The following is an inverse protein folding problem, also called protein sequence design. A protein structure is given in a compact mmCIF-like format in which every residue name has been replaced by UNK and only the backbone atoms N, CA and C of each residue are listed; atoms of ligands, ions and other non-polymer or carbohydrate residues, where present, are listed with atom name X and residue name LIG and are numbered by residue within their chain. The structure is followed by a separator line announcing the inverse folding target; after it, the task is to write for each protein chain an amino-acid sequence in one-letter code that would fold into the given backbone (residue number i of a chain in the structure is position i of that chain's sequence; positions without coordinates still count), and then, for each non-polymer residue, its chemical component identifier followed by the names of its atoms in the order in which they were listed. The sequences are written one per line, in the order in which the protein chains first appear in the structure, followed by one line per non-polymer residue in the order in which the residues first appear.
data_IF_573471830859
#
_entry.id   IF_573471830859
#
_cell.length_a   1.000
_cell.length_b   1.000
_cell.length_c   1.000
_cell.angle_alpha   90.00
_cell.angle_beta   90.00
_cell.angle_gamma   90.00
#
_symmetry.space_group_name_H-M   'P 1'
#
loop_
_entity.id
_entity.type
_entity.pdbx_description
1 polymer ?
#
# COMPACT_ATOMS: atom_id res chain seq x y z
N UNK A 1 -21.20 -7.97 16.99
CA UNK A 1 -20.31 -8.28 17.95
C UNK A 1 -19.10 -6.81 18.02
N UNK A 2 -18.14 -7.23 17.97
CA UNK A 2 -17.34 -5.92 17.97
C UNK A 2 -17.81 -4.53 17.46
N UNK A 3 -18.15 -4.33 16.18
CA UNK A 3 -18.89 -3.05 16.04
C UNK A 3 -20.19 -2.71 17.46
N UNK A 4 -20.62 -3.01 18.01
CA UNK A 4 -21.57 -2.92 18.78
C UNK A 4 -20.54 -2.38 20.29
N UNK A 5 -19.75 -2.89 20.51
CA UNK A 5 -18.76 -2.81 21.40
C UNK A 5 -17.99 -1.39 21.82
N UNK A 6 -18.37 -0.67 20.64
CA UNK A 6 -17.71 0.70 20.13
C UNK A 6 -19.19 1.96 20.10
N UNK A 7 -18.52 2.64 21.22
CA UNK A 7 -19.42 4.12 21.49
C UNK A 7 -19.69 5.13 20.19
N UNK A 8 -20.55 5.16 19.36
CA UNK A 8 -20.41 6.30 18.18
C UNK A 8 -20.97 7.10 18.41
N UNK A 9 -20.79 8.76 18.27
CA UNK A 9 -21.38 9.90 18.36
C UNK A 9 -21.86 9.75 17.63
N UNK A 10 -23.90 9.82 17.72
CA UNK A 10 -24.34 10.35 16.47
C UNK A 10 -25.44 11.36 16.98
N UNK A 11 -26.42 11.99 16.29
CA UNK A 11 -27.54 13.06 16.55
C UNK A 11 -28.86 12.22 16.33
N UNK A 12 -29.12 12.62 17.33
CA UNK A 12 -30.85 11.57 17.49
C UNK A 12 -31.86 12.68 16.37
N UNK A 13 -33.22 12.12 16.09
CA UNK A 13 -34.21 12.76 15.53
C UNK A 13 -34.47 14.51 16.08
N UNK A 14 -34.08 14.77 17.30
CA UNK A 14 -34.63 15.80 17.99
C UNK A 14 -33.61 16.80 17.95
N UNK A 15 -32.15 16.37 17.36
CA UNK A 15 -30.66 17.67 16.87
C UNK A 15 -29.79 17.14 18.25
N UNK A 16 -30.07 16.71 19.25
CA UNK A 16 -29.73 16.30 20.36
C UNK A 16 -28.50 14.88 19.99
N UNK A 17 -27.62 15.21 20.49
CA UNK A 17 -26.05 14.62 20.48
C UNK A 17 -26.63 13.33 21.75
N UNK A 18 -25.82 11.95 20.88
CA UNK A 18 -26.02 11.05 21.64
C UNK A 18 -25.01 10.32 21.15
N UNK A 19 -24.99 9.07 22.33
CA UNK A 19 -24.21 7.99 22.13
C UNK A 19 -24.43 6.87 21.86
N UNK A 20 -24.45 6.12 20.89
CA UNK A 20 -25.27 4.61 20.74
C UNK A 20 -24.06 3.77 20.05
N UNK A 21 -24.27 2.45 20.60
CA UNK A 21 -23.88 1.31 20.25
C UNK A 21 -23.43 1.54 18.47
N UNK A 22 -21.98 0.73 18.06
CA UNK A 22 -21.95 1.16 16.69
C UNK A 22 -22.71 0.40 15.49
N UNK A 23 -22.62 0.63 14.52
CA UNK A 23 -23.26 -0.59 13.75
C UNK A 23 -22.12 -1.01 12.60
N UNK A 24 -22.76 -2.12 11.58
CA UNK A 24 -21.57 -2.49 10.95
C UNK A 24 -21.31 -1.56 9.43
N UNK A 25 -22.12 -0.22 9.36
CA UNK A 25 -21.26 0.55 8.63
C UNK A 25 -21.03 1.76 9.08
N UNK A 26 -21.11 1.59 9.86
CA UNK A 26 -20.25 2.63 11.34
C UNK A 26 -18.42 2.66 10.50
N UNK A 27 -17.85 3.94 11.01
CA UNK A 27 -16.33 4.13 10.59
C UNK A 27 -15.74 3.39 11.87
N UNK A 28 -14.30 2.96 11.98
CA UNK A 28 -14.04 3.06 13.26
C UNK A 28 -13.58 4.47 13.80
N UNK A 29 -14.13 4.25 15.33
CA UNK A 29 -14.15 5.70 16.54
C UNK A 29 -12.80 6.57 16.30
N UNK A 30 -12.17 7.52 16.05
CA UNK A 30 -11.39 8.16 15.96
C UNK A 30 -10.77 8.11 17.84
N UNK A 31 -9.15 8.23 17.78
CA UNK A 31 -9.25 8.09 19.18
C UNK A 31 -9.09 9.91 20.04
N UNK A 32 -9.08 10.57 19.42
CA UNK A 32 -8.73 11.93 19.81
C UNK A 32 -10.08 12.55 18.61
N UNK A 33 -10.31 13.86 19.00
CA UNK A 33 -11.36 14.52 18.59
C UNK A 33 -10.89 15.34 17.09
N UNK A 34 -9.64 15.94 17.30
CA UNK A 34 -9.10 17.10 16.50
C UNK A 34 -7.34 16.29 16.53
N UNK A 35 -6.76 17.04 15.55
CA UNK A 35 -5.19 16.80 15.43
C UNK A 35 -4.74 17.84 16.74
N UNK A 36 -4.96 19.09 16.99
CA UNK A 36 -4.84 19.85 17.89
C UNK A 36 -5.07 18.78 19.73
N UNK A 37 -5.50 18.44 20.15
CA UNK A 37 -5.83 17.61 21.33
C UNK A 37 -4.91 16.41 20.87
N UNK A 38 -4.83 15.65 19.39
CA UNK A 38 -3.63 14.36 19.58
C UNK A 38 -2.28 15.21 19.52
N UNK A 39 -1.78 16.03 19.07
CA UNK A 39 -0.71 16.97 19.21
C UNK A 39 -0.10 17.17 20.99
N UNK A 40 -1.40 17.60 21.53
CA UNK A 40 -1.62 17.80 23.00
C UNK A 40 -1.14 16.56 23.70
N UNK A 41 -2.11 15.50 23.72
CA UNK A 41 -2.01 14.60 24.01
C UNK A 41 0.12 13.44 24.18
N UNK A 42 0.38 13.74 22.83
CA UNK A 42 1.46 13.09 22.42
C UNK A 42 2.75 13.89 22.17
N UNK A 43 3.02 14.74 23.29
CA UNK A 43 4.25 15.54 23.21
C UNK A 43 4.20 16.20 21.91
N UNK A 44 3.53 17.40 21.60
CA UNK A 44 3.03 18.37 20.16
C UNK A 44 3.04 16.99 19.11
N UNK A 45 3.34 15.85 19.11
CA UNK A 45 3.56 15.14 17.66
C UNK A 45 2.29 14.47 17.61
N UNK A 46 1.03 14.73 16.53
CA UNK A 46 -0.15 13.90 16.10
C UNK A 46 0.19 12.72 15.58
N UNK A 47 -0.13 11.60 16.44
CA UNK A 47 -0.20 10.32 15.20
C UNK A 47 -0.84 10.39 13.99
N UNK A 48 -0.10 9.82 12.83
CA UNK A 48 -1.01 9.97 11.71
C UNK A 48 -1.91 9.14 11.18
N UNK A 49 -3.08 9.19 10.67
CA UNK A 49 -4.00 8.09 10.33
C UNK A 49 -3.26 7.00 9.63
N UNK A 50 -3.49 5.77 10.03
CA UNK A 50 -3.06 4.40 10.07
C UNK A 50 -3.36 3.90 8.36
N UNK A 51 -4.62 4.23 8.02
CA UNK A 51 -5.83 3.76 6.94
C UNK A 51 -4.55 3.60 5.81
N UNK A 52 -3.60 4.33 5.34
CA UNK A 52 -3.28 4.06 4.09
C UNK A 52 -1.34 3.73 4.45
N UNK A 53 -1.37 3.76 5.44
CA UNK A 53 0.49 3.79 6.54
C UNK A 53 1.37 2.61 5.35
N UNK A 54 1.12 1.73 4.89
CA UNK A 54 1.42 0.68 4.16
C UNK A 54 1.74 1.58 2.56
N UNK A 55 1.14 2.19 2.15
CA UNK A 55 1.30 3.22 1.12
C UNK A 55 2.02 4.29 1.06
N UNK A 56 1.52 4.63 1.36
CA UNK A 56 2.15 6.19 2.07
C UNK A 56 3.45 6.18 3.08
N UNK A 57 4.51 5.11 2.85
CA UNK A 57 5.65 5.08 2.95
C UNK A 57 6.78 4.56 2.23
N UNK A 58 7.97 4.73 2.23
CA UNK A 58 8.92 4.04 0.95
C UNK A 58 9.24 3.04 2.15
N UNK A 59 9.01 1.30 1.52
CA UNK A 59 9.44 0.75 2.23
C UNK A 59 7.87 -0.70 2.11
N UNK A 60 6.47 0.11 2.48
CA UNK A 60 5.35 0.23 2.99
C UNK A 60 5.80 -1.30 4.36
N UNK A 61 5.03 -2.09 4.13
CA UNK A 61 5.26 -3.13 5.09
C UNK A 61 6.85 -3.72 5.72
N UNK A 62 7.55 -3.83 4.93
CA UNK A 62 8.55 -3.31 5.49
C UNK A 62 9.04 -2.63 6.44
N UNK A 63 8.82 -1.36 5.81
CA UNK A 63 9.27 -0.16 7.02
C UNK A 63 8.18 -0.20 8.12
N UNK A 64 6.91 -0.63 8.20
CA UNK A 64 6.32 -1.18 9.48
C UNK A 64 6.90 -1.81 10.15
N UNK A 65 6.75 -2.67 9.77
CA UNK A 65 7.49 -4.23 10.41
C UNK A 65 8.56 -4.07 11.07
N UNK A 66 9.73 -3.38 9.86
CA UNK A 66 11.26 -2.92 11.08
C UNK A 66 11.27 -2.05 11.93
N UNK A 67 10.14 -0.47 11.85
CA UNK A 67 10.01 0.25 12.87
C UNK A 67 9.41 -0.41 13.88
N UNK A 68 8.64 -0.79 14.53
CA UNK A 68 7.68 -1.55 14.99
C UNK A 68 8.84 -2.48 15.76
N UNK A 69 9.58 -3.00 15.05
CA UNK A 69 10.44 -4.11 16.02
C UNK A 69 12.28 -3.33 15.83
N UNK A 70 12.08 -2.55 15.65
CA UNK A 70 13.62 -1.86 15.32
C UNK A 70 13.58 -1.00 16.59
N UNK A 71 13.19 -1.05 17.66
CA UNK A 71 13.59 0.10 19.11
C UNK A 71 14.86 0.12 19.62
N UNK A 72 16.14 0.66 19.70
CA UNK A 72 17.64 0.35 20.24
C UNK A 72 17.73 1.83 21.52
N UNK A 73 18.68 1.37 22.00
CA UNK A 73 19.24 2.85 22.85
C UNK A 73 19.95 3.18 21.74
N UNK A 74 19.94 5.32 21.83
CA UNK A 74 20.63 5.51 20.77
C UNK A 74 22.06 5.38 21.11
N UNK A 75 22.65 5.54 20.00
CA UNK A 75 24.55 5.43 19.64
C UNK A 75 25.17 6.47 20.01
N UNK A 76 26.03 6.35 20.63
CA UNK A 76 26.91 7.87 21.34
C UNK A 76 26.89 8.77 20.34
N UNK A 77 26.67 9.80 20.90
CA UNK A 77 26.52 11.16 20.23
C UNK A 77 25.20 11.86 19.86
N UNK A 78 24.16 11.01 20.02
CA UNK A 78 22.96 11.42 19.42
C UNK A 78 21.58 11.73 21.05
N UNK A 79 21.71 12.89 21.02
CA UNK A 79 20.59 13.70 21.67
C UNK A 79 19.07 13.20 21.67
N UNK A 80 18.81 12.31 22.64
CA UNK A 80 16.96 12.21 22.19
C UNK A 80 16.27 13.37 23.55
N UNK A 81 15.97 14.57 22.81
CA UNK A 81 15.00 15.09 23.67
C UNK A 81 13.87 13.86 24.60
N UNK A 82 13.66 14.72 25.99
CA UNK A 82 12.33 14.20 27.09
C UNK A 82 11.02 13.34 25.93
N UNK A 83 10.40 12.19 26.36
CA UNK A 83 9.81 11.71 25.76
C UNK A 83 10.12 11.20 24.29
N UNK A 84 10.66 11.26 23.65
CA UNK A 84 11.28 10.72 22.62
C UNK A 84 11.97 9.30 22.86
N UNK A 85 12.00 8.28 21.61
CA UNK A 85 12.78 6.95 21.64
C UNK A 85 13.52 6.98 19.84
N UNK A 86 14.80 6.34 20.34
CA UNK A 86 15.27 6.33 19.07
C UNK A 86 15.04 4.93 18.07
N UNK A 87 14.99 4.84 16.90
CA UNK A 87 14.91 3.88 16.00
C UNK A 87 15.55 4.73 14.61
N UNK A 88 16.24 3.78 14.83
CA UNK A 88 17.42 3.66 13.24
C UNK A 88 16.56 3.82 12.15
N UNK A 89 14.83 3.06 12.07
CA UNK A 89 14.69 3.14 10.54
C UNK A 89 13.39 4.10 10.47
N UNK A 90 13.33 5.25 11.36
CA UNK A 90 12.98 6.06 10.94
C UNK A 90 13.54 7.68 10.42
N UNK A 91 13.25 8.19 9.25
CA UNK A 91 13.91 9.17 9.58
C UNK A 91 14.57 10.34 10.59
N UNK A 92 15.38 10.65 10.37
CA UNK A 92 16.23 11.29 11.60
C UNK A 92 16.23 10.57 13.06
N UNK A 93 16.40 9.06 12.94
CA UNK A 93 16.39 8.58 13.75
C UNK A 93 15.99 8.53 15.45
N UNK A 94 15.04 9.12 15.48
CA UNK A 94 14.37 10.39 16.80
C UNK A 94 12.88 10.13 16.58
N UNK A 95 12.21 9.34 17.15
CA UNK A 95 10.37 9.66 16.91
C UNK A 95 9.96 9.90 18.21
N UNK A 96 8.69 9.87 18.19
CA UNK A 96 7.87 10.94 19.25
C UNK A 96 7.09 9.65 19.27
N UNK A 97 7.66 8.39 18.83
CA UNK A 97 6.51 7.24 19.15
C UNK A 97 7.09 6.34 20.44
N UNK A 98 6.73 5.74 21.92
CA UNK A 98 7.85 4.75 22.31
C UNK A 98 7.18 3.70 21.88
N UNK A 99 8.47 2.38 22.33
CA UNK A 99 7.84 1.38 21.73
C UNK A 99 6.62 0.43 22.32
N UNK A 100 5.84 0.09 21.56
CA UNK A 100 4.31 -0.41 21.73
C UNK A 100 4.10 -1.68 21.58
N UNK A 101 4.77 -2.54 20.71
CA UNK A 101 5.20 -4.00 21.26
C UNK A 101 6.38 -4.35 21.66
N UNK A 102 5.70 -5.45 22.85
CA UNK A 102 6.63 -6.50 23.79
C UNK A 102 6.44 -7.67 23.64
N UNK A 103 6.69 -8.50 24.01
CA UNK A 103 6.99 -9.92 23.76
C UNK A 103 5.50 -10.19 25.47
N UNK A 104 4.54 -11.30 24.23
CA UNK A 104 3.48 -11.23 25.69
C UNK A 104 2.45 -9.89 25.76
N UNK A 105 2.39 -9.12 24.48
CA UNK A 105 1.77 -7.49 24.96
C UNK A 105 0.48 -7.87 24.82
N UNK A 106 0.16 -8.95 24.14
CA UNK A 106 -1.59 -9.82 23.90
C UNK A 106 -2.02 -10.99 23.76
N UNK A 107 -3.25 -11.79 24.23
CA UNK A 107 -3.47 -13.37 23.88
C UNK A 107 -3.69 -13.23 22.76
N UNK A 108 -3.60 -14.23 21.94
CA UNK A 108 -4.49 -14.24 20.33
C UNK A 108 -5.35 -15.31 20.76
N UNK A 109 -6.72 -15.28 20.42
CA UNK A 109 -7.75 -16.18 20.32
C UNK A 109 -7.20 -17.56 19.82
N UNK A 110 -6.65 -17.71 18.72
CA UNK A 110 -5.95 -18.97 18.26
C UNK A 110 -4.92 -19.55 19.09
N UNK A 111 -4.74 -18.88 20.15
CA UNK A 111 -3.02 -20.04 20.78
C UNK A 111 -2.15 -19.52 20.11
N UNK A 112 -1.75 -18.48 18.93
CA UNK A 112 -0.13 -18.24 18.50
C UNK A 112 0.59 -17.70 19.50
N UNK A 113 1.80 -17.90 19.81
CA UNK A 113 2.50 -17.21 20.95
C UNK A 113 2.68 -15.71 20.02
N UNK A 114 2.53 -14.52 21.06
CA UNK A 114 2.44 -13.46 21.02
C UNK A 114 3.99 -12.78 20.75
N UNK A 115 4.73 -12.76 20.64
CA UNK A 115 6.00 -12.35 20.26
C UNK A 115 5.93 -11.08 19.50
N UNK A 116 7.21 -9.91 19.87
CA UNK A 116 7.05 -9.01 19.54
C UNK A 116 7.08 -9.25 17.69
N UNK A 117 7.93 -10.04 17.18
CA UNK A 117 7.99 -10.23 15.87
C UNK A 117 6.82 -10.04 15.19
N UNK A 118 5.50 -11.57 15.63
CA UNK A 118 4.74 -11.84 15.32
C UNK A 118 3.38 -10.97 15.61
N UNK A 119 3.64 -9.90 16.04
CA UNK A 119 2.36 -8.87 16.29
C UNK A 119 3.07 -7.75 15.52
N UNK A 120 4.14 -7.50 15.17
CA UNK A 120 4.37 -6.69 13.96
C UNK A 120 4.07 -7.26 12.47
N UNK A 121 4.35 -8.07 12.32
CA UNK A 121 4.00 -8.61 11.24
C UNK A 121 2.73 -9.20 10.82
N UNK A 122 1.88 -9.31 12.03
CA UNK A 122 0.52 -9.11 11.88
C UNK A 122 -0.62 -8.03 12.01
N UNK A 123 -0.05 -7.18 12.27
CA UNK A 123 0.15 -5.40 12.30
C UNK A 123 0.13 -4.84 11.22
N UNK A 124 1.36 -5.20 10.50
CA UNK A 124 1.84 -4.60 8.98
C UNK A 124 0.92 -5.76 8.34
N UNK A 125 0.47 -6.53 8.25
CA UNK A 125 -0.34 -7.73 7.30
C UNK A 125 -2.10 -6.50 7.29
N UNK A 126 -2.37 -6.82 8.66
CA UNK A 126 -3.51 -6.00 8.57
C UNK A 126 -3.32 -4.45 8.01
N UNK A 127 -2.65 -3.30 8.12
CA UNK A 127 -2.53 -2.09 7.48
C UNK A 127 -1.94 -2.57 6.22
N UNK A 128 -1.73 -3.19 5.73
CA UNK A 128 -1.67 -3.73 4.37
C UNK A 128 -3.07 -3.77 3.96
N UNK A 129 -3.54 -4.80 4.22
CA UNK A 129 -5.14 -4.87 3.62
C UNK A 129 -6.05 -3.46 4.06
N UNK A 130 -5.42 -2.95 5.12
CA UNK A 130 -6.66 -1.28 5.28
C UNK A 130 -6.27 -0.53 4.00
N UNK A 131 -4.96 -0.52 3.24
CA UNK A 131 -4.44 0.40 1.99
C UNK A 131 -4.88 -0.62 0.98
N UNK A 132 -4.74 -1.39 0.69
CA UNK A 132 -5.25 -2.02 -0.31
C UNK A 132 -6.07 -3.16 -0.07
N UNK A 133 -7.85 -2.94 0.18
CA UNK A 133 -8.50 -4.07 0.12
C UNK A 133 -9.04 -5.10 -1.08
N UNK A 134 -8.50 -4.06 -2.13
CA UNK A 134 -8.71 -4.90 -3.67
C UNK A 134 -7.67 -6.22 -3.83
N UNK A 135 -6.41 -5.78 -2.65
CA UNK A 135 -5.04 -6.97 -3.41
C UNK A 135 -5.58 -8.38 -4.06
N UNK A 136 -6.43 -9.04 -3.29
CA UNK A 136 -6.22 -10.60 -4.14
C UNK A 136 -7.07 -10.58 -5.15
N UNK A 137 -8.32 -9.88 -5.19
CA UNK A 137 -9.12 -9.15 -6.41
C UNK A 137 -8.40 -8.99 -7.40
N UNK A 138 -7.23 -7.87 -7.60
CA UNK A 138 -6.35 -7.42 -8.40
C UNK A 138 -5.52 -8.36 -9.03
N UNK A 139 -4.87 -9.18 -8.29
CA UNK A 139 -4.07 -10.39 -8.10
C UNK A 139 -4.71 -11.55 -8.60
N UNK A 140 -5.88 -11.99 -8.35
CA UNK A 140 -6.86 -12.92 -9.25
C UNK A 140 -7.03 -12.68 -10.51
N UNK A 141 -7.10 -11.16 -10.84
CA UNK A 141 -7.78 -10.99 -12.21
C UNK A 141 -6.47 -10.43 -13.29
N UNK A 142 -5.48 -10.40 -12.73
CA UNK A 142 -3.99 -9.91 -13.31
C UNK A 142 -3.24 -11.54 -13.74
N UNK A 143 -3.80 -12.47 -13.00
CA UNK A 143 -3.25 -14.21 -12.98
C UNK A 143 -4.06 -14.72 -14.72
N UNK A 144 -5.40 -13.78 -14.83
CA UNK A 144 -6.79 -14.26 -15.60
C UNK A 144 -5.72 -13.62 -16.91
N UNK A 145 -5.62 -12.36 -16.70
CA UNK A 145 -5.03 -11.63 -18.26
C UNK A 145 -4.01 -11.94 -18.39
N UNK A 146 -3.06 -12.34 -17.72
CA UNK A 146 -1.78 -13.25 -18.15
C UNK A 146 -1.76 -13.93 -18.84
N UNK A 147 -2.66 -15.18 -18.13
CA UNK A 147 -2.90 -16.55 -18.84
C UNK A 147 -3.81 -16.08 -20.26
N UNK A 148 -4.53 -15.57 -20.68
CA UNK A 148 -5.19 -15.03 -21.57
C UNK A 148 -4.19 -14.33 -22.46
N UNK A 149 -3.37 -12.99 -22.21
CA UNK A 149 -2.54 -12.29 -23.09
C UNK A 149 -1.84 -13.32 -24.11
N UNK A 150 -0.99 -13.86 -24.22
CA UNK A 150 -0.46 -14.81 -24.90
C UNK A 150 -0.92 -15.49 -25.79
N UNK A 151 -2.06 -16.12 -26.00
CA UNK A 151 -2.81 -16.79 -26.75
C UNK A 151 -3.33 -15.57 -27.41
N UNK A 152 -3.83 -14.50 -27.33
CA UNK A 152 -4.37 -13.37 -28.16
C UNK A 152 -3.20 -13.00 -28.67
N UNK A 153 -2.57 -12.16 -28.26
CA UNK A 153 -0.97 -12.05 -28.86
C UNK A 153 -0.76 -13.10 -30.10
N UNK A 154 -0.71 -13.98 -29.94
CA UNK A 154 -0.50 -15.09 -30.70
C UNK A 154 -1.22 -15.19 -32.04
N UNK A 155 -3.19 -15.34 -31.69
CA UNK A 155 -3.29 -15.03 -32.84
C UNK A 155 -3.19 -13.70 -33.46
N UNK A 156 -3.42 -12.75 -32.83
CA UNK A 156 -2.78 -11.37 -33.65
C UNK A 156 -1.96 -11.43 -34.09
N UNK A 157 -1.00 -11.98 -33.81
CA UNK A 157 0.49 -11.63 -34.53
C UNK A 157 0.07 -12.77 -35.52
N UNK A 158 -0.62 -13.96 -35.79
CA UNK A 158 -0.97 -14.83 -37.25
C UNK A 158 -1.61 -14.29 -38.08
N UNK A 159 -2.44 -13.58 -37.36
CA UNK A 159 -3.38 -12.68 -38.51
C UNK A 159 -2.69 -11.21 -38.74
N UNK A 160 -1.80 -10.60 -38.13
CA UNK A 160 -1.40 -9.63 -38.43
C UNK A 160 0.04 -10.25 -39.78
N UNK A 161 0.72 -11.69 -39.74
CA UNK A 161 1.41 -11.91 -40.74
C UNK A 161 0.80 -12.66 -41.51
N UNK A 162 -0.73 -13.27 -42.02
CA UNK A 162 -1.33 -13.88 -42.70
C UNK A 162 -1.76 -12.43 -44.11
N UNK A 163 -2.50 -11.23 -43.27
CA UNK A 163 -2.69 -10.55 -44.02
C UNK A 163 -1.92 -9.61 -44.63
N UNK A 164 -0.34 -9.74 -44.20
CA UNK A 164 0.80 -9.40 -44.43
C UNK A 164 2.08 -9.41 -45.63
N UNK A 165 1.45 -10.93 -46.12
CA UNK A 165 1.58 -12.01 -47.08
C UNK A 165 1.88 -11.44 -48.44
N UNK A 166 0.76 -10.79 -48.54
CA UNK A 166 0.62 -10.38 -50.13
C UNK A 166 1.55 -9.21 -50.57
N UNK A 167 1.86 -8.29 -49.31
CA UNK A 167 2.60 -7.12 -49.45
C UNK A 167 4.49 -7.51 -49.44
N UNK A 168 4.20 -9.06 -48.12
CA UNK A 168 5.72 -8.98 -48.38
C UNK A 168 6.43 -10.33 -49.11
N UNK A 169 5.09 -10.66 -50.25
CA UNK A 169 5.82 -11.38 -50.90
C UNK A 169 5.87 -11.41 -52.54
N UNK A 170 5.25 -9.30 -52.61
CA UNK A 170 5.20 -8.99 -54.54
C UNK A 170 6.89 -8.98 -54.56
N UNK A 171 7.17 -9.59 -55.73
CA UNK A 171 7.79 -9.01 -56.32
C UNK A 171 8.29 -7.85 -57.04
N UNK A 172 9.09 -6.85 -57.41
CA UNK A 172 8.95 -5.68 -58.12
C UNK A 172 9.93 -5.80 -59.34
N UNK A 173 9.85 -5.63 -60.74
CA UNK A 173 10.30 -5.41 -61.76
C UNK A 173 10.68 -3.84 -62.22
N UNK A 174 11.52 -3.11 -61.91
CA UNK A 174 11.84 -2.12 -63.03
C UNK A 174 12.27 -2.02 -63.90
N UNK A 175 10.91 -1.56 -65.21
CA UNK A 175 11.11 -1.52 -66.50
C UNK A 175 11.49 0.00 -66.86
N UNK A 176 12.58 0.74 -66.99
CA UNK A 176 12.82 1.94 -68.29
C UNK A 176 12.57 1.49 -69.01
N UNK A 177 11.86 2.98 -69.40
CA UNK A 177 11.11 3.12 -70.93
C UNK A 177 11.72 3.84 -71.39
N UNK A 178 12.40 3.40 -73.33
CA UNK A 178 13.19 4.17 -73.40
C UNK A 178 12.99 5.45 -73.89
N UNK A 179 13.33 6.49 -73.36
CA UNK A 179 13.53 7.68 -73.43
C UNK A 179 13.31 8.65 -72.21
N UNK A 180 12.87 7.80 -71.17
CA UNK A 180 13.05 8.18 -69.59
C UNK A 180 13.80 7.58 -68.93
N UNK A 181 15.23 7.34 -68.96
CA UNK A 181 16.39 6.91 -68.56
C UNK A 181 16.45 8.19 -67.39
N UNK A 182 17.47 7.41 -66.44
CA UNK A 182 17.99 8.47 -64.88
C UNK A 182 18.84 9.39 -65.73
N UNK A 183 19.17 10.22 -65.38
CA UNK A 183 20.90 10.88 -65.80
C UNK A 183 22.08 10.05 -65.42
N UNK A 184 22.71 10.09 -66.21
CA UNK A 184 23.90 9.26 -65.90
C UNK A 184 24.72 10.38 -65.37
N UNK A 185 25.13 10.32 -63.86
CA UNK A 185 25.85 11.17 -63.20
C UNK A 185 27.15 11.21 -64.50
N UNK A 186 28.18 12.20 -64.30
CA UNK A 186 29.22 12.47 -64.60
C UNK A 186 30.47 11.56 -63.87
#
# INVERSE_FOLDING_TARGET
AEAADALIRDVDDKGAVIQRPGILTDKLPDPYPNKKAAAAANNGAAPPDLSLMSLARHGGDDYIFALLTGYFDAPAGIKIDDGKAYNPYFPGGVISMPQQLYDEGIEYKDGTPATQSQQAKDVATFMHWCAEPFHDTRKRWGLKVLAIAPFVTIVLIFGKRYIWTFHKSQKFIFKSVKGREPPKGQ
#
